data_IF_800136461369
#
_entry.id   IF_800136461369
#
_cell.length_a   1.000
_cell.length_b   1.000
_cell.length_c   1.000
_cell.angle_alpha   90.00
_cell.angle_beta   90.00
_cell.angle_gamma   90.00
#
_symmetry.space_group_name_H-M   'P 1'
#
loop_
_entity.id
_entity.type
_entity.pdbx_description
1 polymer ?
#
# COMPACT_ATOMS: atom_id res chain seq x y z
N UNK A 1 -20.02 8.55 -5.90
CA UNK A 1 -18.91 8.56 -4.39
C UNK A 1 -19.54 9.93 -3.67
N UNK A 2 -19.92 10.09 -2.65
CA UNK A 2 -19.96 11.21 -2.20
C UNK A 2 -18.70 12.39 -1.84
N UNK A 3 -19.17 13.33 -1.55
CA UNK A 3 -17.82 14.57 -1.89
C UNK A 3 -17.15 14.53 -0.55
N UNK A 4 -17.41 13.84 0.90
CA UNK A 4 -16.82 13.22 2.37
C UNK A 4 -16.08 12.47 1.66
N UNK A 5 -16.61 10.98 1.50
CA UNK A 5 -15.94 9.90 0.61
C UNK A 5 -14.42 10.45 0.09
N UNK A 6 -14.54 11.01 -0.81
CA UNK A 6 -13.58 12.16 -1.71
C UNK A 6 -12.22 12.47 -0.84
N UNK A 7 -12.74 13.13 -0.21
CA UNK A 7 -12.29 13.87 1.22
C UNK A 7 -11.38 13.25 1.89
N UNK A 8 -11.73 12.08 2.78
CA UNK A 8 -11.12 11.04 3.35
C UNK A 8 -10.19 10.51 2.65
N UNK A 9 -10.62 10.07 1.19
CA UNK A 9 -9.72 9.41 0.04
C UNK A 9 -8.07 10.50 0.19
N UNK A 10 -8.62 11.55 -0.21
CA UNK A 10 -7.73 12.47 0.02
C UNK A 10 -6.63 12.24 0.99
N UNK A 11 -7.03 12.72 2.07
CA UNK A 11 -6.62 12.35 3.71
C UNK A 11 -5.86 11.03 3.78
N UNK A 12 -6.76 10.17 3.45
CA UNK A 12 -5.05 8.79 3.45
C UNK A 12 -4.42 9.24 2.62
N UNK A 13 -4.56 9.71 1.24
CA UNK A 13 -3.42 9.52 0.76
C UNK A 13 -2.38 10.55 0.77
N UNK A 14 -2.89 11.51 1.86
CA UNK A 14 -1.94 12.19 2.52
C UNK A 14 -0.86 11.58 3.38
N UNK A 15 -1.82 10.85 4.43
CA UNK A 15 -1.10 9.99 5.60
C UNK A 15 -0.33 9.05 4.73
N UNK A 16 -0.63 8.43 3.04
CA UNK A 16 0.05 7.36 2.53
C UNK A 16 1.25 7.93 2.17
N UNK A 17 1.65 9.22 1.40
CA UNK A 17 2.49 10.10 1.67
C UNK A 17 3.45 10.33 2.72
N UNK A 18 3.00 10.55 3.36
CA UNK A 18 3.88 10.97 5.09
C UNK A 18 4.72 9.35 5.74
N UNK A 19 3.68 8.39 5.68
CA UNK A 19 4.45 6.81 5.78
C UNK A 19 5.92 6.66 5.21
N UNK A 20 5.30 6.94 3.36
CA UNK A 20 6.17 6.86 2.55
C UNK A 20 7.63 7.78 2.47
N UNK A 21 7.32 9.19 3.17
CA UNK A 21 8.76 9.79 3.14
C UNK A 21 9.65 9.65 4.51
N UNK A 22 8.76 9.19 5.38
CA UNK A 22 9.59 8.50 6.80
C UNK A 22 10.63 6.92 5.91
N UNK A 23 10.17 6.36 5.86
CA UNK A 23 10.58 5.43 4.96
C UNK A 23 12.16 5.45 3.92
N UNK A 24 11.26 6.64 3.13
CA UNK A 24 12.19 7.71 2.25
C UNK A 24 13.16 8.45 3.26
N UNK A 25 12.93 8.70 4.28
CA UNK A 25 13.68 9.43 5.04
C UNK A 25 14.90 8.64 5.25
N UNK A 26 15.09 7.09 5.71
CA UNK A 26 15.44 7.00 6.63
C UNK A 26 17.07 5.79 6.01
N UNK A 27 17.91 5.21 6.36
CA UNK A 27 18.79 4.55 5.93
C UNK A 27 18.85 3.58 5.50
N UNK A 28 18.53 2.70 5.86
CA UNK A 28 17.90 1.47 5.54
C UNK A 28 16.36 1.21 5.29
N UNK A 29 15.69 1.01 4.14
CA UNK A 29 14.39 0.84 3.63
C UNK A 29 13.90 0.24 4.07
N UNK A 30 14.49 -1.09 4.37
CA UNK A 30 14.21 -2.50 5.31
C UNK A 30 13.92 -2.44 6.68
N UNK A 31 14.85 -1.82 7.22
CA UNK A 31 14.83 -1.72 8.71
C UNK A 31 13.47 -0.43 8.79
N UNK A 32 13.45 0.32 8.23
CA UNK A 32 12.03 1.47 8.40
C UNK A 32 10.75 0.65 8.05
N UNK A 33 10.79 -0.47 6.69
CA UNK A 33 9.58 -1.16 6.65
C UNK A 33 8.88 -1.86 8.05
N UNK A 34 9.92 -2.80 8.59
CA UNK A 34 10.24 -3.35 9.92
C UNK A 34 9.59 -2.19 10.80
N UNK A 35 10.11 -1.44 11.15
CA UNK A 35 9.63 0.02 12.26
C UNK A 35 8.50 0.12 11.80
N UNK A 36 8.12 0.93 10.34
CA UNK A 36 6.12 1.45 10.03
C UNK A 36 5.31 0.30 10.33
N UNK A 37 5.54 -1.46 10.07
CA UNK A 37 4.91 -2.50 10.48
C UNK A 37 4.91 -2.38 12.11
N UNK A 38 5.82 -2.11 12.31
CA UNK A 38 5.79 -2.37 14.33
C UNK A 38 4.89 -1.31 15.08
N UNK A 39 5.03 0.18 14.48
CA UNK A 39 4.23 1.05 14.80
C UNK A 39 2.80 1.03 14.67
N UNK A 40 2.28 0.22 13.40
CA UNK A 40 1.00 0.25 13.07
C UNK A 40 0.46 -0.82 14.03
N UNK A 41 1.53 -1.97 14.07
CA UNK A 41 0.96 -2.77 15.21
C UNK A 41 0.41 -2.31 16.73
N UNK A 42 1.38 -2.05 16.48
CA UNK A 42 1.52 -0.95 18.45
C UNK A 42 -0.15 -0.15 18.58
N UNK A 43 -0.31 0.70 16.88
CA UNK A 43 -1.62 1.87 17.03
C UNK A 43 -2.67 0.59 17.55
N UNK A 44 -3.08 -0.31 16.71
CA UNK A 44 -3.85 -1.53 16.33
C UNK A 44 -4.24 -2.32 17.94
N UNK A 45 -2.98 -2.23 18.74
CA UNK A 45 -3.20 -2.98 20.03
C UNK A 45 -3.90 -2.27 21.16
N UNK A 46 -3.94 -0.81 20.84
CA UNK A 46 -4.90 0.43 21.68
C UNK A 46 -6.31 0.58 21.02
N UNK A 47 -6.53 -0.50 19.68
CA UNK A 47 -8.06 -0.21 19.29
C UNK A 47 -8.75 -1.53 19.18
N UNK A 48 -8.36 -2.83 19.26
CA UNK A 48 -8.57 -4.10 18.77
C UNK A 48 -9.36 -4.52 19.94
N UNK A 49 -8.83 -4.41 21.48
CA UNK A 49 -9.96 -4.68 22.65
C UNK A 49 -11.12 -4.37 22.44
N UNK A 50 -11.62 -3.31 22.11
CA UNK A 50 -12.90 -2.50 21.88
C UNK A 50 -13.46 -2.95 20.15
N UNK A 51 -13.28 -3.63 19.49
CA UNK A 51 -14.15 -3.46 18.38
C UNK A 51 -14.06 -5.24 18.69
N UNK A 52 -15.42 -5.90 17.87
CA UNK A 52 -16.16 -7.05 17.58
C UNK A 52 -14.78 -7.50 16.41
N UNK A 53 -14.56 -8.90 16.75
CA UNK A 53 -13.94 -9.84 16.28
C UNK A 53 -14.40 -9.63 14.63
N UNK A 54 -13.62 -9.78 13.40
CA UNK A 54 -14.05 -9.52 11.63
C UNK A 54 -14.99 -11.16 11.61
N UNK A 55 -16.32 -11.14 10.78
CA UNK A 55 -16.88 -12.15 10.68
C UNK A 55 -15.81 -13.28 10.17
N UNK A 56 -16.57 -14.18 10.36
CA UNK A 56 -15.86 -16.06 9.90
C UNK A 56 -15.48 -15.65 8.56
N UNK A 57 -16.47 -15.11 7.61
CA UNK A 57 -16.25 -15.00 6.25
C UNK A 57 -15.24 -14.24 5.50
N UNK A 58 -14.98 -13.30 6.43
CA UNK A 58 -13.51 -12.14 5.94
C UNK A 58 -12.90 -13.05 6.48
N UNK A 59 -12.15 -14.15 6.80
CA UNK A 59 -11.10 -14.86 7.58
C UNK A 59 -9.89 -15.14 6.09
N UNK A 60 -10.95 -15.88 5.42
CA UNK A 60 -10.08 -16.43 3.98
C UNK A 60 -9.59 -14.99 3.07
N UNK A 61 -10.42 -14.13 3.01
CA UNK A 61 -9.63 -13.11 2.27
C UNK A 61 -8.38 -12.33 3.15
N UNK A 62 -8.72 -12.11 4.40
CA UNK A 62 -7.63 -11.88 5.29
C UNK A 62 -6.16 -12.69 5.19
N UNK A 63 -6.55 -14.21 5.23
CA UNK A 63 -5.40 -14.98 5.15
C UNK A 63 -4.76 -15.14 3.66
N UNK A 64 -5.63 -14.89 2.95
CA UNK A 64 -5.24 -14.82 1.20
C UNK A 64 -4.60 -13.16 1.04
N UNK A 65 -4.79 -12.44 2.02
CA UNK A 65 -4.09 -10.69 1.72
C UNK A 65 -2.77 -10.84 2.63
N UNK A 66 -2.78 -11.56 3.44
CA UNK A 66 -1.52 -11.67 4.38
C UNK A 66 -0.65 -12.46 3.99
N UNK A 67 -0.88 -13.85 3.07
CA UNK A 67 -0.21 -14.60 1.98
C UNK A 67 0.65 -13.22 0.64
N UNK A 68 -0.85 -12.79 0.08
CA UNK A 68 0.00 -11.66 -0.67
C UNK A 68 0.98 -10.70 -0.12
N UNK A 69 0.91 -10.30 0.96
CA UNK A 69 1.75 -9.64 1.63
C UNK A 69 2.93 -9.72 1.80
N UNK A 70 3.10 -11.31 1.78
CA UNK A 70 4.33 -12.04 1.94
C UNK A 70 4.98 -12.25 0.37
N UNK A 71 4.37 -12.00 -0.08
CA UNK A 71 4.98 -11.74 -1.88
C UNK A 71 5.44 -10.74 -2.14
N UNK A 72 4.56 -9.68 -1.77
CA UNK A 72 5.08 -8.05 -2.15
C UNK A 72 6.54 -7.97 -1.16
N UNK A 73 6.77 -8.31 -0.20
CA UNK A 73 7.70 -8.07 0.19
C UNK A 73 9.00 -8.62 -0.75
N UNK A 74 8.46 -9.88 -1.18
CA UNK A 74 9.99 -10.37 -2.06
C UNK A 74 9.93 -10.00 -3.16
N UNK A 75 8.62 -9.70 -3.94
CA UNK A 75 8.56 -8.79 -4.83
C UNK A 75 9.61 -7.45 -5.11
N UNK A 76 9.16 -6.24 -4.07
CA UNK A 76 9.75 -5.43 -3.87
C UNK A 76 11.46 -5.47 -3.45
N UNK A 77 12.09 -6.37 -3.05
CA UNK A 77 13.50 -6.55 -2.43
C UNK A 77 14.17 -7.48 -4.00
N UNK A 78 13.54 -7.65 -4.81
CA UNK A 78 13.95 -8.10 -6.43
C UNK A 78 13.89 -6.94 -7.27
N UNK A 79 12.06 -6.10 -7.32
CA UNK A 79 12.13 -5.07 -7.99
C UNK A 79 13.68 -4.49 -7.91
N UNK A 80 13.80 -3.61 -6.28
CA UNK A 80 14.89 -2.58 -5.97
C UNK A 80 16.29 -2.85 -6.19
N UNK A 81 16.54 -4.19 -6.52
CA UNK A 81 17.74 -4.40 -6.27
C UNK A 81 18.73 -4.20 -7.79
N UNK A 82 18.18 -3.89 -8.83
CA UNK A 82 18.58 -3.54 -10.32
C UNK A 82 17.95 -2.86 -11.20
N UNK A 83 17.27 -1.75 -10.49
CA UNK A 83 16.34 -0.71 -11.00
C UNK A 83 16.37 0.77 -10.01
N UNK A 84 16.30 1.66 -10.44
CA UNK A 84 16.00 2.80 -10.27
C UNK A 84 14.98 2.84 -9.52
N UNK A 85 15.01 3.11 -8.05
CA UNK A 85 13.72 3.15 -7.11
C UNK A 85 12.69 3.54 -7.57
N UNK A 86 12.66 5.48 -8.32
CA UNK A 86 12.25 5.89 -8.41
C UNK A 86 11.10 5.39 -10.18
N UNK A 87 12.40 4.69 -11.04
CA UNK A 87 11.24 4.11 -12.07
C UNK A 87 10.22 3.49 -11.53
N UNK A 88 11.17 1.88 -10.66
CA UNK A 88 10.36 0.57 -10.47
C UNK A 88 8.82 1.20 -9.80
N UNK A 89 8.97 2.28 -8.69
CA UNK A 89 7.67 2.89 -8.01
C UNK A 89 6.51 3.18 -8.77
N UNK A 90 7.15 4.16 -9.95
CA UNK A 90 6.26 4.92 -10.61
C UNK A 90 5.23 3.99 -11.25
N UNK A 91 5.85 3.08 -12.24
CA UNK A 91 5.35 1.93 -13.01
C UNK A 91 4.47 0.95 -11.87
N UNK A 92 4.78 0.84 -11.33
CA UNK A 92 3.84 -0.23 -9.84
C UNK A 92 2.96 0.55 -9.26
N UNK A 93 3.22 1.59 -9.09
CA UNK A 93 1.85 2.76 -8.53
C UNK A 93 0.55 3.38 -10.03
N UNK A 94 1.35 3.25 -11.13
CA UNK A 94 0.60 3.44 -11.94
C UNK A 94 -0.14 2.25 -12.70
N UNK A 95 0.31 1.25 -12.49
CA UNK A 95 -0.01 0.11 -13.35
C UNK A 95 -1.42 -0.63 -12.29
N UNK A 96 -0.74 -1.09 -11.12
CA UNK A 96 -1.65 -1.29 -10.31
C UNK A 96 -3.34 -1.20 -10.29
N UNK A 97 -3.66 0.07 -9.98
CA UNK A 97 -4.98 0.40 -10.23
C UNK A 97 -5.89 0.43 -11.19
N UNK A 98 -4.96 0.63 -11.97
CA UNK A 98 -5.79 0.11 -13.96
C UNK A 98 -5.61 -1.79 -13.82
N UNK A 99 -4.54 -2.41 -13.36
CA UNK A 99 -5.19 -3.98 -13.44
C UNK A 99 -6.27 -3.93 -12.60
N UNK A 100 -6.49 -3.38 -11.33
CA UNK A 100 -7.54 -3.69 -10.50
C UNK A 100 -8.85 -3.18 -10.95
N UNK A 101 -8.81 -2.27 -12.20
CA UNK A 101 -9.97 -1.87 -12.75
C UNK A 101 -9.83 -2.86 -13.80
N UNK A 102 -9.71 -3.03 -14.48
CA UNK A 102 -9.46 -4.19 -15.66
C UNK A 102 -10.11 -5.34 -14.80
N UNK A 103 -9.66 -5.73 -13.81
CA UNK A 103 -9.83 -7.10 -13.15
C UNK A 103 -11.59 -7.12 -12.93
N UNK A 104 -11.81 -5.60 -12.10
CA UNK A 104 -13.27 -5.18 -11.82
C UNK A 104 -14.27 -5.61 -12.37
N UNK A 105 -13.68 -4.50 -13.94
CA UNK A 105 -15.03 -4.96 -15.08
C UNK A 105 -14.69 -6.34 -15.83
N UNK A 106 -13.89 -6.93 -16.36
CA UNK A 106 -14.27 -8.04 -16.26
C UNK A 106 -14.61 -9.10 -14.88
N UNK A 107 -14.94 -9.16 -14.12
CA UNK A 107 -15.53 -9.96 -13.27
C UNK A 107 -17.16 -8.85 -13.31
N UNK A 108 -17.79 -8.21 -14.11
CA UNK A 108 -18.72 -7.39 -14.59
C UNK A 108 -19.00 -6.76 -13.42
N UNK A 109 -18.43 -5.92 -12.72
CA UNK A 109 -18.52 -4.65 -11.91
C UNK A 109 -18.43 -3.68 -12.49
N UNK A 110 -19.41 -2.01 -12.92
CA UNK A 110 -19.57 -1.12 -13.71
C UNK A 110 -19.09 -0.17 -12.91
N UNK A 111 -17.87 0.99 -13.56
CA UNK A 111 -17.69 1.76 -13.04
C UNK A 111 -17.82 3.37 -14.18
N UNK A 112 -18.21 4.32 -13.33
CA UNK A 112 -18.56 5.38 -13.76
C UNK A 112 -17.68 6.07 -14.56
N UNK A 113 -18.16 6.86 -15.94
CA UNK A 113 -17.11 7.10 -17.09
C UNK A 113 -16.04 7.91 -16.49
N UNK A 114 -16.15 8.88 -15.53
CA UNK A 114 -15.21 9.45 -14.22
C UNK A 114 -14.12 8.49 -13.97
N UNK A 115 -14.26 7.70 -13.00
CA UNK A 115 -13.63 6.55 -12.74
C UNK A 115 -12.28 6.08 -14.18
N UNK A 116 -13.26 6.12 -15.51
CA UNK A 116 -11.98 5.85 -16.54
C UNK A 116 -11.26 6.71 -16.35
N UNK A 117 -11.57 7.82 -16.53
CA UNK A 117 -10.92 9.00 -16.83
C UNK A 117 -9.71 9.88 -15.74
N UNK A 118 -10.14 9.29 -14.89
CA UNK A 118 -9.02 9.27 -13.67
C UNK A 118 -8.32 8.39 -13.93
N UNK A 119 -8.30 6.98 -14.40
CA UNK A 119 -7.67 5.80 -14.70
C UNK A 119 -6.51 6.17 -15.98
N UNK A 120 -7.64 6.96 -16.69
CA UNK A 120 -6.55 7.42 -18.21
C UNK A 120 -5.54 8.47 -18.21
N UNK A 121 -6.07 9.37 -16.88
CA UNK A 121 -5.25 10.25 -17.08
C UNK A 121 -3.86 10.08 -16.03
N UNK A 122 -4.04 8.95 -14.85
CA UNK A 122 -2.95 8.20 -14.37
C UNK A 122 -2.31 7.38 -15.35
N UNK A 123 -2.82 6.69 -16.02
CA UNK A 123 -2.15 5.99 -17.11
C UNK A 123 -0.80 6.69 -18.08
N UNK A 124 -1.52 8.28 -18.34
CA UNK A 124 -0.58 8.90 -19.18
C UNK A 124 0.21 10.01 -18.42
N UNK A 125 0.30 10.00 -16.89
CA UNK A 125 1.00 10.46 -16.01
C UNK A 125 2.48 9.85 -16.23
N UNK A 126 1.63 8.00 -15.92
CA UNK A 126 3.37 7.16 -15.84
C UNK A 126 3.80 6.93 -17.12
N UNK A 127 3.44 7.04 -17.87
CA UNK A 127 3.37 6.63 -19.33
C UNK A 127 4.53 8.15 -19.90
N UNK A 128 4.68 9.10 -19.48
CA UNK A 128 5.21 10.52 -19.37
C UNK A 128 6.48 9.99 -18.35
N UNK A 129 6.24 9.96 -17.34
CA UNK A 129 7.60 9.87 -16.14
C UNK A 129 8.21 8.63 -16.97
N UNK A 130 7.92 7.22 -17.77
CA UNK A 130 8.21 6.15 -18.09
C UNK A 130 9.33 6.83 -19.69
N UNK A 131 8.80 7.62 -20.28
CA UNK A 131 9.22 8.06 -21.82
C UNK A 131 10.55 8.89 -21.28
N UNK A 132 10.37 9.95 -20.29
CA UNK A 132 11.74 10.65 -19.57
C UNK A 132 12.99 9.75 -19.04
N UNK A 133 12.17 8.45 -18.64
CA UNK A 133 13.43 7.29 -18.38
C UNK A 133 14.13 7.19 -19.18
N UNK A 134 13.30 6.75 -20.31
CA UNK A 134 13.70 5.75 -21.47
C UNK A 134 14.67 6.74 -22.42
N UNK A 135 14.25 8.10 -22.05
CA UNK A 135 15.03 9.31 -22.78
C UNK A 135 16.46 9.72 -22.32
N UNK A 136 16.23 9.29 -21.40
CA UNK A 136 17.61 9.23 -19.99
C UNK A 136 18.66 8.18 -20.15
N UNK A 137 18.19 7.05 -20.56
CA UNK A 137 19.03 5.93 -20.88
C UNK A 137 18.88 5.10 -19.40
N UNK A 138 17.91 5.25 -18.51
CA UNK A 138 18.03 4.92 -16.97
C UNK A 138 16.65 3.61 -17.54
N UNK A 139 16.12 3.23 -18.79
CA UNK A 139 14.97 2.26 -19.03
C UNK A 139 15.88 0.91 -18.75
N UNK A 140 15.57 -0.16 -18.24
CA UNK A 140 16.09 -1.64 -17.72
C UNK A 140 14.52 -2.40 -17.95
N UNK A 141 14.63 -3.16 -19.05
CA UNK A 141 12.80 -3.79 -19.35
C UNK A 141 13.06 -5.33 -18.31
N UNK A 142 13.62 -5.69 -17.50
CA UNK A 142 13.55 -6.57 -16.43
C UNK A 142 13.59 -5.94 -14.79
N UNK A 143 13.34 -4.53 -14.86
CA UNK A 143 13.05 -3.71 -13.76
C UNK A 143 11.49 -3.42 -14.11
N UNK A 144 11.36 -3.09 -15.12
CA UNK A 144 9.89 -2.81 -15.81
C UNK A 144 8.68 -3.96 -15.24
N UNK A 145 9.62 -5.50 -16.15
CA UNK A 145 8.44 -6.83 -15.94
C UNK A 145 8.83 -6.61 -13.99
N UNK A 146 9.70 -6.79 -13.43
CA UNK A 146 9.52 -7.31 -11.77
C UNK A 146 8.74 -5.71 -11.18
N UNK A 147 8.28 -4.64 -11.77
CA UNK A 147 7.80 -3.76 -10.95
C UNK A 147 5.85 -3.84 -11.58
N UNK A 148 5.98 -4.51 -13.10
CA UNK A 148 4.53 -4.89 -13.57
C UNK A 148 4.32 -6.38 -12.46
N UNK A 149 4.77 -7.03 -12.47
CA UNK A 149 4.87 -7.95 -11.57
C UNK A 149 4.28 -7.88 -10.34
N UNK A 150 4.84 -6.51 -9.82
CA UNK A 150 4.73 -5.95 -8.35
C UNK A 150 3.16 -5.72 -8.37
N UNK A 151 2.88 -4.57 -9.67
CA UNK A 151 1.78 -4.13 -9.43
C UNK A 151 0.81 -5.23 -9.42
N UNK A 152 1.10 -6.48 -10.03
CA UNK A 152 -0.09 -8.00 -9.79
C UNK A 152 -0.44 -8.30 -8.33
N UNK A 153 1.02 -8.25 -7.69
CA UNK A 153 0.52 -8.40 -6.27
C UNK A 153 -0.08 -7.50 -5.72
N UNK A 154 0.39 -5.86 -5.64
CA UNK A 154 -0.42 -5.07 -5.22
C UNK A 154 -2.11 -4.81 -5.62
N UNK A 155 -2.55 -5.38 -7.08
CA UNK A 155 -3.59 -5.73 -7.30
C UNK A 155 -3.81 -6.80 -6.62
N UNK A 156 -3.68 -7.85 -6.00
CA UNK A 156 -4.06 -9.05 -5.35
C UNK A 156 -5.03 -8.87 -3.85
N UNK A 157 -3.67 -8.71 -3.13
CA UNK A 157 -4.02 -7.93 -1.89
C UNK A 157 -5.08 -6.97 -1.67
N UNK A 158 -4.65 -5.25 -2.78
CA UNK A 158 -6.24 -4.61 -2.49
C UNK A 158 -7.38 -4.97 -2.73
N UNK A 159 -7.73 -6.11 -3.91
CA UNK A 159 -8.97 -6.81 -4.00
C UNK A 159 -8.84 -7.82 -3.03
N UNK A 160 -8.09 -8.29 -2.24
CA UNK A 160 -8.77 -9.33 -0.95
C UNK A 160 -8.90 -8.57 0.25
N UNK A 161 -7.88 -7.70 0.11
CA UNK A 161 -8.45 -6.91 1.37
C UNK A 161 -10.04 -5.64 1.07
N UNK A 162 -10.22 -5.52 -0.20
CA UNK A 162 -11.60 -4.84 -0.36
C UNK A 162 -12.39 -5.45 -0.27
N UNK A 163 -12.68 -7.06 -0.78
CA UNK A 163 -13.78 -7.89 -0.59
C UNK A 163 -13.83 -8.26 1.11
N UNK A 164 -12.73 -8.23 1.54
CA UNK A 164 -12.22 -8.71 2.95
C UNK A 164 -13.28 -7.93 3.91
N UNK A 165 -13.07 -6.53 3.97
CA UNK A 165 -13.51 -5.09 4.57
C UNK A 165 -15.09 -4.97 4.32
N UNK A 166 -15.25 -5.44 3.35
CA UNK A 166 -16.95 -5.70 2.83
C UNK A 166 -17.40 -6.76 3.65
N UNK A 167 -16.88 -7.96 3.65
CA UNK A 167 -17.16 -9.28 4.12
C UNK A 167 -17.31 -9.65 5.63
N UNK A 168 -16.60 -8.65 6.12
CA UNK A 168 -16.20 -8.55 8.13
C UNK A 168 -17.35 -7.84 8.93
N UNK A 169 -18.00 -7.14 8.32
CA UNK A 169 -18.97 -6.25 9.44
C UNK A 169 -18.95 -5.40 9.97
N UNK A 170 -17.45 -5.37 10.05
CA UNK A 170 -16.78 -4.30 10.36
C UNK A 170 -15.19 -3.77 10.00
N UNK A 171 -15.08 -3.26 8.79
CA UNK A 171 -13.85 -2.86 8.03
C UNK A 171 -12.64 -2.04 9.02
N UNK A 172 -13.10 -1.76 10.28
CA UNK A 172 -12.05 -0.90 11.03
C UNK A 172 -11.31 -2.30 11.75
N UNK A 173 -12.58 -3.28 12.40
CA UNK A 173 -11.51 -4.45 12.96
C UNK A 173 -11.02 -5.54 11.90
N UNK A 174 -11.41 -5.22 10.63
CA UNK A 174 -11.10 -5.86 9.74
C UNK A 174 -9.51 -5.68 9.10
N UNK A 175 -9.01 -4.28 9.25
CA UNK A 175 -7.99 -3.53 9.22
C UNK A 175 -6.95 -4.24 10.13
N UNK A 176 -7.67 -3.53 11.51
CA UNK A 176 -6.64 -3.95 12.75
C UNK A 176 -5.96 -5.31 12.89
N UNK A 177 -6.73 -6.25 12.72
CA UNK A 177 -6.40 -7.96 12.22
C UNK A 177 -4.99 -7.62 11.32
N UNK A 178 -5.51 -7.32 10.37
CA UNK A 178 -4.91 -6.85 9.19
C UNK A 178 -3.15 -6.75 9.52
N UNK A 179 -3.09 -5.44 10.50
CA UNK A 179 -1.96 -4.98 10.74
C UNK A 179 -1.76 -5.79 11.89
N UNK A 180 -2.13 -6.52 13.01
CA UNK A 180 -1.92 -7.91 13.75
C UNK A 180 -0.85 -8.34 12.98
N UNK A 181 -1.37 -9.16 12.18
CA UNK A 181 -0.52 -10.26 11.51
C UNK A 181 0.19 -9.80 10.96
N UNK A 182 0.71 -8.69 9.83
CA UNK A 182 1.59 -8.13 9.04
C UNK A 182 2.63 -7.62 9.53
N UNK A 183 2.44 -7.22 11.00
CA UNK A 183 3.15 -6.79 11.96
C UNK A 183 4.26 -7.51 12.33
N UNK A 184 4.33 -9.28 12.50
CA UNK A 184 5.14 -9.98 12.89
C UNK A 184 5.90 -10.81 11.82
N UNK A 185 5.79 -10.81 10.50
CA UNK A 185 6.50 -11.56 8.93
C UNK A 185 7.83 -10.84 9.29
N UNK A 186 8.04 -9.87 8.90
CA UNK A 186 9.11 -8.54 8.52
C UNK A 186 9.63 -8.66 9.80
N UNK A 187 9.29 -7.82 11.11
CA UNK A 187 10.14 -8.03 12.24
C UNK A 187 10.73 -9.10 12.79
N UNK A 188 9.87 -10.53 12.27
CA UNK A 188 10.51 -11.78 12.84
C UNK A 188 11.54 -12.14 12.30
N UNK A 189 11.80 -11.88 10.47
CA UNK A 189 12.95 -12.11 9.90
C UNK A 189 13.95 -11.50 9.95
N UNK A 190 13.88 -9.71 11.09
CA UNK A 190 14.76 -9.03 10.97
C UNK A 190 15.66 -9.44 12.47
N UNK A 191 14.56 -9.78 13.37
CA UNK A 191 15.42 -10.14 14.80
C UNK A 191 15.96 -11.26 14.27
N UNK A 192 15.76 -12.70 13.64
CA UNK A 192 16.39 -13.42 13.46
C UNK A 192 17.54 -13.17 12.74
N UNK A 193 17.65 -12.76 11.83
CA UNK A 193 18.66 -12.52 10.70
C UNK A 193 19.71 -11.45 11.07
N UNK A 194 19.04 -10.47 11.75
CA UNK A 194 19.62 -8.99 11.58
C UNK A 194 19.61 -8.49 13.14
N UNK A 195 19.07 -9.37 13.87
CA UNK A 195 19.60 -9.21 15.42
C UNK A 195 20.57 -7.61 15.67
N UNK A 196 21.76 -8.30 15.19
CA UNK A 196 22.87 -7.07 15.91
C UNK A 196 23.08 -5.61 15.27
N UNK A 197 22.42 -5.53 14.28
CA UNK A 197 21.98 -4.24 13.63
C UNK A 197 20.45 -3.91 14.06
N UNK A 198 19.32 -4.59 13.40
CA UNK A 198 18.43 -3.89 13.52
C UNK A 198 18.29 -3.45 15.04
N UNK A 199 18.11 -4.23 15.82
CA UNK A 199 17.93 -3.49 17.57
C UNK A 199 18.42 -2.13 17.56
N UNK A 200 19.81 -1.80 17.78
CA UNK A 200 20.46 -0.43 17.31
C UNK A 200 19.56 0.78 16.62
N UNK A 201 19.69 0.37 15.37
CA UNK A 201 18.67 0.78 14.59
C UNK A 201 17.10 1.51 14.85
N UNK A 202 16.85 0.32 15.64
CA UNK A 202 14.82 0.10 16.27
C UNK A 202 14.98 1.58 17.55
N UNK A 203 15.93 1.60 18.38
CA UNK A 203 16.17 2.02 19.14
C UNK A 203 16.13 3.73 18.93
N UNK A 204 17.04 3.69 18.14
CA UNK A 204 17.12 5.36 17.76
C UNK A 204 16.20 6.01 16.68
N UNK A 205 15.21 4.94 15.68
CA UNK A 205 14.11 5.20 14.99
C UNK A 205 12.87 4.96 15.43
N UNK A 206 12.51 4.11 16.53
CA UNK A 206 11.40 3.93 16.86
C UNK A 206 9.94 5.13 16.75
N UNK A 207 10.27 6.24 16.77
CA UNK A 207 9.11 7.36 17.17
C UNK A 207 8.70 7.83 15.61
N UNK A 208 9.74 7.59 14.42
CA UNK A 208 9.47 7.97 13.09
C UNK A 208 8.99 6.53 13.11
N UNK A 209 9.21 4.91 13.37
CA UNK A 209 8.37 3.98 12.93
C UNK A 209 7.27 3.85 13.47
N UNK A 210 6.51 4.74 14.71
CA UNK A 210 5.86 4.56 16.02
C UNK A 210 4.52 5.96 14.57
N UNK A 211 4.93 6.89 14.07
CA UNK A 211 4.74 7.99 13.39
C UNK A 211 4.09 7.28 12.06
N UNK A 212 5.18 6.59 11.43
CA UNK A 212 4.62 6.42 10.02
C UNK A 212 4.06 5.32 9.84
N UNK A 213 4.09 3.91 11.35
CA UNK A 213 2.97 3.31 10.93
C UNK A 213 1.43 3.59 11.44
N UNK A 214 1.46 4.89 12.21
CA UNK A 214 -0.05 5.32 12.17
C UNK A 214 -0.32 6.13 11.25
N UNK A 215 0.42 6.56 10.65
CA UNK A 215 0.20 7.24 9.36
C UNK A 215 -0.50 6.38 8.26
N UNK A 216 0.38 5.31 8.15
CA UNK A 216 -0.34 3.85 7.80
C UNK A 216 -1.38 3.29 7.90
N UNK A 217 -1.31 3.14 8.93
CA UNK A 217 -2.59 2.32 9.73
C UNK A 217 -3.90 3.10 9.17
N UNK A 218 -4.03 4.93 9.45
CA UNK A 218 -4.76 5.54 9.47
C UNK A 218 -5.29 5.57 7.44
N UNK A 219 -4.26 5.76 6.77
CA UNK A 219 -4.15 5.61 5.47
C UNK A 219 -5.15 4.51 5.00
N UNK A 220 -4.63 3.32 5.29
CA UNK A 220 -5.05 2.10 4.92
C UNK A 220 -6.21 1.92 5.80
N UNK A 221 -7.19 1.68 6.78
CA UNK A 221 -7.96 1.76 7.10
C UNK A 221 -9.61 3.12 6.80
N UNK A 222 -9.07 4.33 6.30
CA UNK A 222 -9.70 4.76 5.54
C UNK A 222 -9.64 4.64 4.23
N UNK A 223 -8.83 3.69 3.44
CA UNK A 223 -9.06 3.47 1.95
C UNK A 223 -9.94 1.91 1.95
N UNK A 224 -9.81 1.43 3.32
CA UNK A 224 -10.46 -0.18 3.16
C UNK A 224 -12.36 0.38 3.05
N UNK A 225 -12.57 1.27 4.25
CA UNK A 225 -14.01 1.51 4.57
C UNK A 225 -14.36 2.26 3.33
N UNK A 226 -13.75 2.72 2.73
CA UNK A 226 -14.09 3.81 1.52
C UNK A 226 -14.25 2.60 0.33
N UNK A 227 -13.85 1.52 0.32
CA UNK A 227 -14.19 0.52 -0.51
C UNK A 227 -15.28 -0.25 -0.45
N UNK A 228 -15.89 -0.04 1.53
CA UNK A 228 -16.97 -0.44 1.53
C UNK A 228 -18.17 0.06 0.91
N UNK A 229 -18.07 1.69 0.62
CA UNK A 229 -19.46 2.61 0.31
C UNK A 229 -18.65 3.14 -1.47
N UNK A 230 -17.80 2.49 -1.90
CA UNK A 230 -17.90 2.51 -3.07
C UNK A 230 -16.52 2.10 -4.20
N UNK A 231 -16.41 2.02 -5.45
CA UNK A 231 -16.44 0.87 -6.18
C UNK A 231 -14.70 0.61 -5.66
N UNK A 232 -13.64 -0.46 -5.54
CA UNK A 232 -12.57 -0.94 -5.01
C UNK A 232 -11.67 0.19 -5.92
N UNK A 233 -11.79 0.38 -7.16
CA UNK A 233 -11.07 0.29 -8.12
C UNK A 233 -10.95 1.98 -7.94
N UNK A 234 -12.28 3.04 -7.58
CA UNK A 234 -11.74 4.20 -7.65
C UNK A 234 -11.38 4.80 -6.55
N UNK A 235 -11.76 3.85 -5.47
CA UNK A 235 -10.83 4.39 -4.33
C UNK A 235 -9.13 4.12 -4.40
N UNK A 236 -8.57 2.71 -5.28
CA UNK A 236 -7.36 2.53 -5.71
C UNK A 236 -6.88 3.60 -5.97
N UNK A 237 -7.95 3.89 -7.20
CA UNK A 237 -7.10 4.92 -8.22
C UNK A 237 -6.66 6.31 -7.43
N UNK A 238 -8.00 6.98 -6.20
CA UNK A 238 -7.86 8.32 -5.73
C UNK A 238 -6.60 8.12 -5.13
N UNK A 239 -6.18 7.05 -4.08
CA UNK A 239 -5.18 6.91 -3.32
C UNK A 239 -3.77 7.30 -4.16
N UNK A 240 -3.46 6.98 -5.20
CA UNK A 240 -2.36 7.06 -6.20
C UNK A 240 -2.62 8.74 -6.04
N UNK A 241 -3.32 9.70 -5.91
CA UNK A 241 -2.92 11.18 -5.69
C UNK A 241 -1.87 11.22 -4.79
N UNK A 242 -1.67 10.21 -3.86
CA UNK A 242 -0.45 10.34 -2.95
C UNK A 242 0.71 11.00 -3.56
N UNK A 243 1.12 10.09 -4.43
CA UNK A 243 2.31 10.86 -5.59
C UNK A 243 2.06 12.56 -5.34
N UNK A 244 1.48 13.03 -5.75
CA UNK A 244 1.32 14.77 -5.44
C UNK A 244 2.04 14.91 -4.33
N UNK A 245 1.35 14.15 -2.85
CA UNK A 245 1.42 15.08 -1.93
C UNK A 245 2.96 14.63 -1.66
N UNK A 246 3.51 13.05 -2.13
CA UNK A 246 4.56 12.76 -1.92
C UNK A 246 5.93 13.56 -2.18
N UNK A 247 5.34 14.28 -3.89
CA UNK A 247 6.30 15.25 -4.34
C UNK A 247 6.69 16.72 -3.36
N UNK A 248 5.33 17.53 -2.91
CA UNK A 248 5.34 18.31 -2.05
C UNK A 248 5.81 18.48 -0.79
N UNK A 249 6.15 16.80 0.15
CA UNK A 249 6.52 16.57 0.96
C UNK A 249 8.45 16.42 0.93
N UNK A 250 8.48 16.36 -0.28
CA UNK A 250 10.13 15.95 -0.52
C UNK A 250 10.98 17.42 -0.90
N UNK A 251 10.23 18.63 -0.95
CA UNK A 251 10.47 19.94 -1.05
C UNK A 251 10.94 20.42 0.17
#
# INVERSE_FOLDING_TARGET
MSFEIILLILLAALLHASWNAVIKGGSNKLYETGLNCFGGGVGVLFIVPFLPFPALESLKFLAGSCTVHIAYYLCIAVAYRNVDMSFAYTIMRGTAPLLTSVFMLLSGHEMPLAGWLGILCLCAGVLTLTRDNIKNGKFNINGALAAVGTAVVIMGYTLFDGYGARASGNPISYVCWLYVINTFPINVILLLRQRKTYIPYFCNRWKHGLFGGLCSLGSYGVALWAMTKAPIAMVAALRETSVIFGMLLAV
#
